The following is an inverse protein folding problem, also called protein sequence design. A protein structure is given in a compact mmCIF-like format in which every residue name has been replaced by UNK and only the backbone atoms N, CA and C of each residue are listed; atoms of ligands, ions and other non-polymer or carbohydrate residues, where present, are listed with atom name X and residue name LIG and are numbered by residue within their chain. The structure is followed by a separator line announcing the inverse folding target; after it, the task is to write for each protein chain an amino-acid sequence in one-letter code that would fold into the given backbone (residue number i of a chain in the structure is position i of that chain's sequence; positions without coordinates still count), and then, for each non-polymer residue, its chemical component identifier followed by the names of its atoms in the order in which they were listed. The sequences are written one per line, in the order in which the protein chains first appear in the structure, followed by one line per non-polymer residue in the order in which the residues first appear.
data_IF_878820067932
#
_entry.id   IF_878820067932
#
_cell.length_a   1.000
_cell.length_b   1.000
_cell.length_c   1.000
_cell.angle_alpha   90.00
_cell.angle_beta   90.00
_cell.angle_gamma   90.00
#
_symmetry.space_group_name_H-M   'P 1'
#
loop_
_entity.id
_entity.type
_entity.pdbx_description
1 polymer ?
#
# COMPACT_ATOMS: atom_id res chain seq x y z
N UNK A 1 5.74 13.28 -20.89
CA UNK A 1 5.86 11.32 -20.61
C UNK A 1 4.78 10.69 -21.74
N UNK A 2 4.73 10.07 -22.24
CA UNK A 2 4.18 9.15 -23.41
C UNK A 2 3.44 7.51 -22.96
N UNK A 3 2.45 6.99 -22.59
CA UNK A 3 2.08 5.48 -22.31
C UNK A 3 2.31 5.01 -23.41
N UNK A 4 2.60 3.69 -23.10
CA UNK A 4 2.56 2.87 -24.63
C UNK A 4 0.86 2.47 -25.18
N UNK A 5 1.05 2.57 -26.25
CA UNK A 5 -0.03 2.69 -27.34
C UNK A 5 -0.72 1.34 -27.24
N UNK A 6 -0.57 0.03 -26.40
CA UNK A 6 -1.45 -0.89 -25.95
C UNK A 6 -0.54 -1.21 -24.77
N UNK A 7 -0.92 -2.36 -23.81
CA UNK A 7 0.05 -3.40 -22.86
C UNK A 7 0.86 -4.26 -23.54
N UNK A 8 2.02 -4.40 -22.65
CA UNK A 8 2.84 -5.14 -23.32
C UNK A 8 2.40 -6.75 -22.74
N UNK A 9 2.21 -6.48 -22.02
CA UNK A 9 2.10 -8.29 -20.99
C UNK A 9 0.87 -9.10 -21.02
N UNK A 10 0.11 -8.15 -20.88
CA UNK A 10 -1.43 -8.50 -20.50
C UNK A 10 -2.74 -8.27 -21.54
N UNK A 11 -3.20 -9.16 -22.58
CA UNK A 11 -3.81 -8.93 -24.33
C UNK A 11 -5.36 -8.16 -23.63
N UNK A 12 -5.70 -7.01 -23.50
CA UNK A 12 -6.54 -6.75 -23.00
C UNK A 12 -8.37 -6.99 -24.06
N UNK A 13 -9.48 -7.25 -23.05
CA UNK A 13 -10.84 -7.09 -23.53
C UNK A 13 -11.94 -6.67 -22.75
N UNK A 14 -12.19 -5.58 -23.44
CA UNK A 14 -13.52 -4.50 -22.78
C UNK A 14 -14.57 -5.32 -22.69
N UNK A 15 -14.62 -6.35 -23.15
CA UNK A 15 -16.00 -7.53 -22.89
C UNK A 15 -15.72 -8.87 -22.48
N UNK A 16 -14.38 -8.89 -21.59
CA UNK A 16 -13.99 -10.10 -20.76
C UNK A 16 -15.40 -9.48 -19.73
N UNK A 17 -15.82 -10.56 -19.13
CA UNK A 17 -16.08 -10.85 -17.73
C UNK A 17 -15.58 -11.13 -16.49
N UNK A 18 -14.43 -11.19 -16.51
CA UNK A 18 -12.82 -11.49 -15.62
C UNK A 18 -13.01 -13.30 -15.57
N UNK A 19 -12.28 -13.63 -14.61
CA UNK A 19 -11.98 -15.10 -14.17
C UNK A 19 -13.44 -15.08 -13.29
N UNK A 20 -13.94 -16.27 -12.89
CA UNK A 20 -15.45 -16.74 -12.63
C UNK A 20 -15.56 -16.26 -11.27
N UNK A 21 -14.52 -16.08 -10.28
CA UNK A 21 -14.23 -16.23 -8.97
C UNK A 21 -14.28 -14.71 -8.73
N UNK A 22 -13.19 -13.55 -9.19
CA UNK A 22 -13.31 -12.01 -9.04
C UNK A 22 -13.70 -11.43 -10.34
N UNK A 23 -13.96 -11.43 -11.36
CA UNK A 23 -15.03 -10.93 -12.28
C UNK A 23 -16.07 -10.35 -11.78
N UNK A 24 -17.22 -11.04 -10.77
CA UNK A 24 -18.02 -10.09 -10.33
C UNK A 24 -17.66 -8.97 -9.54
N UNK A 25 -16.62 -8.88 -9.09
CA UNK A 25 -16.10 -7.73 -7.94
C UNK A 25 -15.87 -6.15 -9.09
N UNK A 26 -16.20 -6.22 -10.36
CA UNK A 26 -16.04 -5.20 -10.84
C UNK A 26 -17.67 -4.75 -11.54
N UNK A 27 -18.79 -5.39 -11.44
CA UNK A 27 -19.82 -4.44 -11.56
C UNK A 27 -19.83 -3.36 -10.99
N UNK A 28 -20.10 -2.63 -11.40
CA UNK A 28 -19.67 -0.97 -11.01
C UNK A 28 -20.79 -0.87 -9.53
N UNK A 29 -20.01 0.01 -9.12
CA UNK A 29 -21.13 0.44 -7.64
C UNK A 29 -22.04 1.29 -8.47
N UNK A 30 -23.10 2.00 -7.95
CA UNK A 30 -24.31 2.93 -8.63
C UNK A 30 -23.62 4.28 -8.44
N UNK A 31 -23.25 4.16 -7.23
CA UNK A 31 -23.08 5.63 -6.78
C UNK A 31 -21.89 6.18 -7.24
N UNK A 32 -20.55 4.84 -7.77
CA UNK A 32 -19.36 5.49 -8.27
C UNK A 32 -19.63 5.35 -9.79
N UNK A 33 -20.73 4.76 -10.47
CA UNK A 33 -20.91 4.63 -11.75
C UNK A 33 -21.40 6.13 -12.22
N UNK A 34 -22.23 6.88 -11.48
CA UNK A 34 -22.42 8.08 -11.44
C UNK A 34 -21.58 9.44 -11.72
N UNK A 35 -20.65 9.07 -10.64
CA UNK A 35 -19.52 10.04 -10.41
C UNK A 35 -18.45 9.63 -11.25
N UNK A 36 -18.21 8.81 -12.21
CA UNK A 36 -17.29 7.96 -12.43
C UNK A 36 -16.38 9.03 -14.19
N UNK A 37 -17.04 9.82 -14.94
CA UNK A 37 -17.02 10.84 -15.93
C UNK A 37 -16.60 11.76 -15.70
N UNK A 38 -16.85 12.53 -14.20
CA UNK A 38 -16.02 13.37 -13.32
C UNK A 38 -14.25 13.25 -13.23
N UNK A 39 -14.75 11.89 -12.67
CA UNK A 39 -13.04 11.31 -11.95
C UNK A 39 -12.68 11.25 -13.13
N UNK A 40 -12.66 10.47 -14.34
CA UNK A 40 -11.68 10.05 -15.45
C UNK A 40 -11.26 11.67 -15.80
N UNK A 41 -12.31 12.77 -16.13
CA UNK A 41 -11.22 13.81 -16.52
C UNK A 41 -10.26 14.53 -15.33
N UNK A 42 -10.46 14.49 -14.56
CA UNK A 42 -9.68 14.74 -13.30
C UNK A 42 -8.49 14.26 -13.28
N UNK A 43 -8.45 12.62 -13.30
CA UNK A 43 -7.24 11.79 -13.83
C UNK A 43 -6.62 12.14 -14.41
N UNK A 44 -7.21 12.45 -15.68
CA UNK A 44 -6.52 12.71 -17.21
C UNK A 44 -5.65 13.66 -17.12
N UNK A 45 -6.20 14.96 -16.65
CA UNK A 45 -5.39 16.13 -16.17
C UNK A 45 -4.06 15.40 -15.27
N UNK A 46 -4.15 14.60 -14.33
CA UNK A 46 -3.00 14.43 -13.31
C UNK A 46 -2.17 13.44 -14.44
N UNK A 47 -2.44 12.81 -15.17
CA UNK A 47 -1.60 11.62 -16.04
C UNK A 47 -1.02 12.56 -16.89
N UNK A 48 -1.44 13.65 -18.09
CA UNK A 48 -0.43 14.44 -18.23
C UNK A 48 0.34 15.35 -18.17
N UNK A 49 1.56 15.22 -18.31
CA UNK A 49 2.22 16.24 -18.39
C UNK A 49 3.99 15.41 -18.96
N UNK A 50 4.58 16.54 -19.89
CA UNK A 50 5.94 16.08 -20.46
C UNK A 50 7.22 15.62 -19.83
N UNK A 51 7.58 15.63 -18.34
CA UNK A 51 8.49 15.01 -18.08
C UNK A 51 8.07 15.28 -16.38
N UNK A 52 9.17 14.20 -15.71
CA UNK A 52 8.49 13.64 -14.15
C UNK A 52 8.64 14.77 -12.81
N UNK A 53 9.08 16.09 -13.16
CA UNK A 53 8.76 17.11 -12.12
C UNK A 53 7.43 17.93 -12.23
N UNK A 54 6.95 17.89 -13.44
CA UNK A 54 5.63 18.26 -13.80
C UNK A 54 4.65 17.09 -13.46
N UNK A 55 4.96 16.06 -13.57
CA UNK A 55 3.87 14.77 -13.13
C UNK A 55 3.77 14.67 -11.90
N UNK A 56 5.05 14.55 -11.02
CA UNK A 56 5.16 14.95 -9.81
C UNK A 56 4.15 15.92 -8.84
N UNK A 57 4.73 17.20 -9.65
CA UNK A 57 3.88 18.47 -8.98
C UNK A 57 2.05 18.04 -9.16
N UNK A 58 2.16 17.93 -10.84
CA UNK A 58 0.30 17.72 -10.21
C UNK A 58 -0.25 16.65 -9.46
N UNK A 59 0.20 15.64 -8.99
CA UNK A 59 -0.74 14.61 -7.65
C UNK A 59 -0.39 15.58 -6.10
N UNK A 60 0.43 17.24 -6.08
CA UNK A 60 0.90 16.99 -4.77
C UNK A 60 -0.44 18.05 -4.14
N UNK A 61 -2.01 18.33 -5.08
CA UNK A 61 -2.89 18.66 -4.55
C UNK A 61 -3.32 18.46 -3.42
N UNK A 62 -3.52 19.25 -2.45
CA UNK A 62 -4.37 19.19 -1.04
C UNK A 62 -5.72 19.05 -1.14
N UNK A 63 -5.89 17.84 -1.14
CA UNK A 63 -7.66 17.80 -0.62
C UNK A 63 -7.97 17.82 0.76
N UNK A 64 -9.01 18.48 0.73
CA UNK A 64 -9.77 18.47 2.28
C UNK A 64 -9.48 17.40 3.00
N UNK A 65 -9.69 17.44 4.45
CA UNK A 65 -9.72 16.26 5.23
C UNK A 65 -11.09 15.96 5.41
N UNK A 66 -11.74 14.43 5.77
CA UNK A 66 -13.22 14.21 5.77
C UNK A 66 -13.60 14.71 6.94
N UNK A 67 -14.72 15.38 7.26
CA UNK A 67 -15.01 15.50 8.84
C UNK A 67 -15.27 14.13 9.49
N UNK A 68 -14.34 14.08 10.61
CA UNK A 68 -13.95 13.50 11.22
C UNK A 68 -12.78 12.56 11.31
N UNK A 69 -12.14 13.03 10.82
CA UNK A 69 -10.32 12.73 10.59
C UNK A 69 -9.66 13.67 11.92
N UNK A 70 -8.76 12.62 12.64
CA UNK A 70 -7.91 13.56 13.47
C UNK A 70 -7.23 14.53 12.35
N UNK A 71 -7.49 15.72 13.42
CA UNK A 71 -6.45 16.94 12.62
C UNK A 71 -4.76 17.19 12.93
N UNK A 72 -4.12 16.95 11.75
CA UNK A 72 -2.82 17.87 12.10
C UNK A 72 -2.37 18.83 12.96
N UNK A 73 -1.60 18.79 14.18
CA UNK A 73 -1.27 19.69 14.83
C UNK A 73 -2.06 19.42 16.19
N UNK A 74 -3.51 19.17 16.15
CA UNK A 74 -3.73 19.43 17.62
C UNK A 74 -4.27 17.98 18.04
N UNK A 75 -5.06 16.87 17.21
CA UNK A 75 -5.09 15.94 17.31
C UNK A 75 -3.66 14.31 17.36
N UNK A 76 -2.80 15.42 16.43
CA UNK A 76 -1.02 14.62 16.15
C UNK A 76 -0.65 15.51 15.65
N UNK A 77 0.36 15.16 16.39
CA UNK A 77 1.98 16.00 15.86
C UNK A 77 2.76 15.03 14.99
N UNK A 78 3.10 15.77 14.39
CA UNK A 78 4.83 15.29 13.65
C UNK A 78 5.96 15.83 13.86
N UNK A 79 6.71 15.27 13.56
CA UNK A 79 8.29 15.50 13.67
C UNK A 79 9.47 14.77 12.28
N UNK A 80 10.11 14.88 12.27
CA UNK A 80 10.66 14.29 10.63
C UNK A 80 12.25 13.67 11.67
N UNK A 81 12.99 12.68 11.33
CA UNK A 81 14.26 12.43 11.56
C UNK A 81 14.71 11.85 10.09
N UNK A 82 16.03 11.75 10.43
CA UNK A 82 16.92 11.21 9.15
C UNK A 82 17.25 9.61 9.39
N UNK A 83 17.72 8.75 8.75
CA UNK A 83 18.11 7.38 8.66
C UNK A 83 18.80 7.34 7.18
N UNK A 84 20.40 6.76 7.74
CA UNK A 84 20.94 6.03 6.85
C UNK A 84 20.70 4.56 5.69
N UNK A 85 20.26 5.33 4.97
CA UNK A 85 19.95 3.90 3.88
C UNK A 85 21.72 3.26 3.63
N UNK A 86 21.92 2.08 3.32
CA UNK A 86 23.46 1.20 3.46
C UNK A 86 23.97 1.98 2.01
N UNK A 87 22.83 2.92 1.09
CA UNK A 87 24.55 3.52 0.18
C UNK A 87 25.16 5.43 0.60
N UNK A 88 24.73 5.50 2.23
CA UNK A 88 24.77 6.72 2.91
C UNK A 88 23.59 8.04 2.50
N UNK A 89 22.43 7.72 1.93
CA UNK A 89 21.75 8.67 1.63
C UNK A 89 21.19 8.70 2.76
N UNK A 90 20.30 10.12 2.91
CA UNK A 90 19.34 9.89 4.73
C UNK A 90 18.20 10.37 4.10
N UNK A 91 17.43 9.06 4.42
CA UNK A 91 16.09 8.34 4.37
C UNK A 91 15.45 9.46 4.83
N UNK A 92 14.19 10.17 4.53
CA UNK A 92 13.46 10.89 5.93
C UNK A 92 12.45 9.72 6.68
N UNK A 93 12.00 9.94 7.81
CA UNK A 93 10.73 9.30 8.38
C UNK A 93 9.96 10.66 8.40
N UNK A 94 8.77 10.85 8.35
CA UNK A 94 7.60 11.51 8.72
C UNK A 94 7.40 10.85 10.48
N UNK A 95 7.93 11.22 11.26
CA UNK A 95 7.00 10.56 12.74
C UNK A 95 5.82 11.08 13.33
N UNK A 96 4.87 10.39 13.52
CA UNK A 96 3.34 11.05 13.72
C UNK A 96 3.07 10.26 15.37
N UNK A 97 2.55 11.00 15.77
CA UNK A 97 2.03 10.68 17.40
C UNK A 97 0.59 11.52 18.48
N UNK A 98 -0.20 10.83 18.84
CA UNK A 98 -1.17 11.51 19.23
C UNK A 98 -0.28 12.11 20.26
N UNK A 99 -1.22 13.71 19.98
CA UNK A 99 -1.26 14.74 21.11
C UNK A 99 -1.52 14.45 22.13
N UNK A 100 -2.09 13.62 22.38
CA UNK A 100 -2.63 12.68 23.81
C UNK A 100 -1.28 11.80 24.65
N UNK A 101 -0.52 11.70 23.82
CA UNK A 101 0.35 10.42 24.22
C UNK A 101 1.39 10.85 25.55
N UNK A 102 1.91 12.31 25.10
CA UNK A 102 2.22 12.73 26.52
C UNK A 102 1.97 12.36 27.89
N UNK A 103 0.41 12.46 27.70
CA UNK A 103 -0.80 12.19 28.84
C UNK A 103 -1.03 10.83 29.69
N UNK A 104 -1.03 9.99 28.40
CA UNK A 104 -0.96 8.23 28.44
C UNK A 104 0.03 7.91 29.69
N UNK A 105 -0.33 6.43 30.01
CA UNK A 105 0.28 5.55 30.96
C UNK A 105 0.79 4.79 30.44
N UNK A 106 0.92 4.87 28.82
CA UNK A 106 1.76 4.00 27.57
C UNK A 106 3.11 4.17 27.88
N UNK A 107 3.55 2.80 28.26
CA UNK A 107 4.86 2.52 28.11
C UNK A 107 5.70 2.70 26.72
N UNK A 108 6.78 2.66 26.42
CA UNK A 108 7.69 2.20 25.20
C UNK A 108 7.17 0.63 24.62
N UNK A 109 7.16 -0.18 26.18
CA UNK A 109 6.47 -1.41 25.82
C UNK A 109 5.18 -1.56 25.19
N UNK A 110 4.29 -0.93 25.58
CA UNK A 110 2.90 -0.93 25.00
C UNK A 110 2.48 0.02 23.76
N UNK A 111 3.61 0.63 22.75
CA UNK A 111 3.66 0.91 21.97
C UNK A 111 3.62 0.63 20.56
N UNK A 112 3.28 0.68 19.67
CA UNK A 112 3.44 -0.15 18.47
C UNK A 112 3.87 1.02 17.27
N UNK A 113 4.83 0.72 16.72
CA UNK A 113 5.39 1.61 15.54
C UNK A 113 4.24 1.09 14.26
N UNK A 114 3.77 1.71 13.72
CA UNK A 114 3.35 1.90 12.50
C UNK A 114 3.98 2.31 11.36
N UNK A 115 5.18 1.33 10.69
CA UNK A 115 5.65 1.34 9.26
C UNK A 115 5.04 1.84 8.35
N UNK A 116 5.10 2.64 7.90
CA UNK A 116 4.36 3.25 6.60
C UNK A 116 4.87 3.34 5.42
N UNK A 117 4.85 2.46 3.87
CA UNK A 117 5.37 2.47 2.79
C UNK A 117 3.94 3.48 1.96
N UNK A 118 3.94 4.64 1.62
CA UNK A 118 2.84 5.35 0.47
C UNK A 118 2.81 4.60 -0.63
N UNK A 119 1.59 5.11 -1.07
CA UNK A 119 1.32 4.46 -2.83
C UNK A 119 2.42 4.86 -3.88
N UNK A 120 1.82 5.29 -4.95
CA UNK A 120 1.91 5.93 -5.96
C UNK A 120 2.77 5.46 -6.98
N UNK A 121 2.51 4.10 -7.16
CA UNK A 121 3.71 3.23 -8.04
C UNK A 121 5.11 3.18 -8.11
N UNK A 122 5.56 3.09 -7.27
CA UNK A 122 6.99 3.30 -7.04
C UNK A 122 7.55 4.48 -7.39
N UNK A 123 7.22 5.84 -8.02
CA UNK A 123 7.68 6.95 -8.97
C UNK A 123 6.68 8.43 -8.75
N UNK A 124 5.63 8.13 -7.90
CA UNK A 124 5.11 9.31 -7.15
C UNK A 124 4.72 8.83 -5.64
N UNK A 125 4.63 10.21 -4.69
CA UNK A 125 4.29 10.28 -3.71
C UNK A 125 5.18 10.54 -2.87
N UNK A 126 4.36 11.12 -1.30
CA UNK A 126 5.60 11.58 0.03
C UNK A 126 4.04 11.22 0.78
N UNK A 127 4.96 11.38 2.49
CA UNK A 127 4.83 10.97 3.91
C UNK A 127 2.97 11.36 3.69
N UNK A 128 2.08 12.57 2.67
CA UNK A 128 0.59 12.78 2.67
C UNK A 128 -0.23 12.17 1.70
N UNK A 129 0.79 11.32 1.12
CA UNK A 129 -0.10 10.19 0.07
C UNK A 129 -1.52 9.52 0.98
N UNK A 130 -0.98 9.12 2.08
CA UNK A 130 -2.29 8.31 2.53
C UNK A 130 -2.76 9.64 3.84
N UNK A 131 -2.64 10.47 3.81
CA UNK A 131 -2.76 11.20 5.05
C UNK A 131 -3.65 10.98 6.17
N UNK A 132 -5.28 10.54 5.48
CA UNK A 132 -6.13 10.35 6.47
C UNK A 132 -6.07 8.65 6.74
N UNK A 133 -5.52 8.14 6.26
CA UNK A 133 -5.21 6.86 6.87
C UNK A 133 -4.09 6.96 8.09
N UNK A 134 -3.06 7.52 7.74
CA UNK A 134 -2.01 8.22 8.36
C UNK A 134 -2.56 8.51 10.17
N UNK A 135 -3.29 9.44 10.00
CA UNK A 135 -3.86 10.51 10.86
C UNK A 135 -4.17 9.85 11.74
N UNK A 136 -5.30 8.82 11.22
CA UNK A 136 -5.86 8.14 12.21
C UNK A 136 -5.49 7.04 12.78
N UNK A 137 -4.43 6.14 12.07
CA UNK A 137 -3.35 5.61 13.05
C UNK A 137 -2.89 6.10 13.74
N UNK A 138 -2.32 7.65 13.44
CA UNK A 138 -1.33 8.29 14.55
C UNK A 138 -2.01 8.71 15.99
N UNK A 139 -3.19 9.03 15.51
CA UNK A 139 -4.43 9.58 16.86
C UNK A 139 -4.37 8.60 18.12
N UNK A 140 -4.45 7.07 17.55
CA UNK A 140 -4.16 6.19 19.17
C UNK A 140 -3.04 6.71 19.53
N UNK A 141 -3.05 6.55 20.99
CA UNK A 141 -2.03 7.21 21.87
C UNK A 141 -0.88 6.34 22.18
N UNK A 142 -0.88 4.64 21.69
CA UNK A 142 -0.16 3.79 21.70
C UNK A 142 0.48 3.22 20.55
N UNK A 143 0.54 4.44 19.54
CA UNK A 143 1.13 4.41 18.48
C UNK A 143 1.95 5.32 17.54
N UNK A 144 3.03 5.03 17.19
CA UNK A 144 3.63 5.42 16.31
C UNK A 144 3.86 5.29 15.08
N UNK A 145 3.35 6.45 14.27
CA UNK A 145 3.21 6.17 12.51
C UNK A 145 4.82 6.68 12.19
N UNK A 146 5.62 6.03 11.70
CA UNK A 146 6.84 6.52 10.61
C UNK A 146 6.44 6.16 9.51
N UNK A 147 6.33 7.20 8.38
CA UNK A 147 6.39 7.02 7.15
C UNK A 147 7.66 6.83 6.70
N UNK A 148 7.69 6.50 5.54
CA UNK A 148 9.34 6.67 5.10
C UNK A 148 9.27 7.22 3.79
N UNK A 149 10.05 7.93 3.56
CA UNK A 149 9.93 8.92 2.24
C UNK A 149 10.97 8.09 1.19
N UNK A 150 10.88 6.46 0.92
CA UNK A 150 11.58 5.64 -0.13
C UNK A 150 11.95 6.61 -1.55
N UNK A 151 12.81 6.50 -1.86
CA UNK A 151 13.47 6.84 -2.85
C UNK A 151 12.58 6.71 -4.30
N UNK A 152 12.50 7.36 -5.11
CA UNK A 152 11.69 7.11 -6.29
C UNK A 152 12.09 7.04 -7.67
N UNK A 153 11.58 5.42 -8.48
CA UNK A 153 11.64 5.40 -9.61
C UNK A 153 11.29 6.68 -10.98
N UNK A 154 12.01 6.95 -11.87
CA UNK A 154 13.05 5.93 -12.51
C UNK A 154 14.34 6.51 -11.97
N UNK A 155 14.93 7.31 -11.20
CA UNK A 155 15.95 8.01 -10.39
C UNK A 155 16.50 6.48 -10.06
N UNK A 156 15.68 6.03 -9.60
CA UNK A 156 16.29 5.15 -8.31
C UNK A 156 15.24 3.67 -8.64
N UNK A 157 15.06 3.38 -9.38
CA UNK A 157 14.60 1.51 -10.02
C UNK A 157 14.76 0.75 -8.70
N UNK A 158 14.27 -0.20 -8.93
CA UNK A 158 14.28 -1.43 -7.83
C UNK A 158 15.64 -1.92 -8.06
N UNK A 159 16.45 -2.29 -7.05
CA UNK A 159 16.28 -2.36 -6.11
C UNK A 159 15.74 -1.31 -4.58
N UNK A 160 16.36 -0.22 -5.76
CA UNK A 160 16.57 1.11 -4.22
C UNK A 160 15.16 1.12 -3.25
N UNK A 161 14.03 1.60 -3.84
CA UNK A 161 13.21 1.62 -2.91
C UNK A 161 12.90 0.83 -2.06
N UNK A 162 13.02 -0.63 -2.38
CA UNK A 162 12.64 -1.54 -1.30
C UNK A 162 14.00 -1.48 -0.16
N UNK A 163 15.29 -1.44 -0.63
CA UNK A 163 16.34 -1.45 0.33
C UNK A 163 15.90 -0.39 1.40
N UNK A 164 15.60 1.35 0.48
CA UNK A 164 15.04 2.24 1.63
C UNK A 164 14.40 1.52 2.62
N UNK A 165 13.23 0.85 2.38
CA UNK A 165 12.28 0.23 3.37
C UNK A 165 12.89 -0.46 4.11
N UNK A 166 13.63 -1.36 4.05
CA UNK A 166 14.54 -2.49 4.76
C UNK A 166 15.38 -1.45 5.74
N UNK A 167 16.32 -0.63 5.21
CA UNK A 167 17.50 0.26 5.87
C UNK A 167 16.32 1.08 7.23
N UNK A 168 15.33 2.09 6.61
CA UNK A 168 14.41 2.18 7.46
C UNK A 168 13.62 1.26 8.49
N UNK A 169 13.38 0.64 8.52
CA UNK A 169 12.74 -1.08 9.19
C UNK A 169 14.09 -1.30 10.18
N UNK A 170 15.31 -1.94 9.61
CA UNK A 170 16.54 -1.90 10.38
C UNK A 170 16.83 -1.28 11.52
N UNK A 171 16.86 0.75 10.50
CA UNK A 171 16.76 1.22 11.41
C UNK A 171 15.68 1.30 12.83
N UNK A 172 14.31 1.80 12.86
CA UNK A 172 13.33 1.27 13.48
C UNK A 172 13.72 0.39 14.98
N UNK A 173 14.25 -1.16 14.15
CA UNK A 173 14.38 -2.38 15.11
C UNK A 173 15.43 -2.04 16.57
N UNK A 174 16.46 -0.96 15.73
CA UNK A 174 17.61 -0.71 16.73
C UNK A 174 17.22 0.39 17.48
N UNK A 175 16.21 1.27 17.05
CA UNK A 175 16.18 2.81 17.76
C UNK A 175 14.99 3.03 18.40
N UNK A 176 13.73 2.62 17.60
CA UNK A 176 13.00 2.20 18.44
C UNK A 176 12.49 2.70 19.75
N UNK A 177 13.17 2.01 20.62
CA UNK A 177 12.74 2.24 22.47
C UNK A 177 13.46 3.56 22.61
N UNK A 178 14.35 4.33 22.06
CA UNK A 178 15.33 4.99 22.89
C UNK A 178 14.90 6.40 21.77
N UNK A 179 14.46 6.65 20.35
CA UNK A 179 14.40 7.54 19.80
C UNK A 179 12.30 7.57 19.27
N UNK A 180 12.08 6.70 19.24
CA UNK A 180 10.48 6.80 19.43
C UNK A 180 9.62 6.38 20.56
N UNK A 181 10.21 6.04 21.85
CA UNK A 181 9.48 5.51 22.51
C UNK A 181 8.13 4.81 22.50
N UNK A 182 8.82 3.89 21.33
CA UNK A 182 7.82 2.38 21.17
C UNK A 182 8.64 1.17 21.30
N UNK A 183 8.06 0.06 20.70
CA UNK A 183 8.53 -1.55 21.13
C UNK A 183 9.26 -1.74 19.85
N UNK A 184 10.09 -1.85 19.51
CA UNK A 184 11.00 -2.60 18.11
C UNK A 184 10.23 -4.57 18.39
N UNK A 185 9.32 -5.30 19.06
CA UNK A 185 9.04 -6.27 18.83
C UNK A 185 7.67 -6.39 18.43
N UNK A 186 7.12 -4.94 18.39
CA UNK A 186 5.59 -4.77 17.55
C UNK A 186 5.40 -3.42 16.40
N UNK A 187 5.95 -4.06 15.53
CA UNK A 187 5.65 -3.23 14.31
C UNK A 187 4.47 -3.74 13.30
N UNK A 188 3.55 -3.05 12.84
CA UNK A 188 2.97 -2.90 11.94
C UNK A 188 3.07 -2.76 10.53
N UNK A 189 3.41 -2.72 9.62
CA UNK A 189 3.56 -2.37 8.29
C UNK A 189 2.13 -2.34 7.29
N UNK A 190 2.25 -0.96 7.11
CA UNK A 190 0.69 -0.38 6.07
C UNK A 190 1.37 0.03 4.54
N UNK A 191 0.62 -0.51 4.19
CA UNK A 191 1.17 -0.35 2.71
C UNK A 191 -0.16 0.02 2.44
N UNK A 192 -0.19 1.16 0.76
CA UNK A 192 -1.28 0.94 -0.23
C UNK A 192 -0.50 0.94 -1.36
N UNK A 193 -1.38 0.48 -2.41
CA UNK A 193 -0.83 0.17 -3.53
C UNK A 193 0.64 -0.23 -3.29
N UNK A 194 1.60 0.64 -4.55
CA UNK A 194 2.55 0.23 -4.39
C UNK A 194 3.74 -0.40 -3.05
N UNK A 195 3.56 1.04 -2.23
CA UNK A 195 3.37 0.82 -0.84
C UNK A 195 3.26 -0.92 -0.06
N UNK A 196 2.01 -1.13 -0.47
CA UNK A 196 1.34 -2.28 -0.21
C UNK A 196 2.93 -3.26 -0.41
N UNK A 197 2.91 -3.52 -1.70
CA UNK A 197 3.64 -4.37 -2.47
C UNK A 197 5.17 -4.33 -1.84
N UNK A 198 5.41 -3.21 -1.44
CA UNK A 198 6.87 -3.01 -0.53
C UNK A 198 6.78 -3.65 0.86
N UNK A 199 5.15 -3.41 1.62
CA UNK A 199 5.27 -3.68 2.71
C UNK A 199 5.50 -5.51 2.85
N UNK A 200 4.91 -6.03 1.57
CA UNK A 200 4.76 -7.46 1.58
C UNK A 200 6.25 -8.15 0.85
N UNK A 201 7.14 -7.41 0.36
CA UNK A 201 8.56 -7.97 0.43
C UNK A 201 9.12 -7.68 1.58
N UNK A 202 9.33 -6.59 1.88
CA UNK A 202 9.57 -6.41 3.77
C UNK A 202 9.22 -7.47 4.84
N UNK A 203 8.17 -8.21 4.48
CA UNK A 203 7.45 -8.91 5.05
C UNK A 203 8.52 -10.06 5.06
N UNK A 204 8.17 -10.38 3.76
CA UNK A 204 8.82 -12.16 3.33
C UNK A 204 10.55 -11.55 3.66
N UNK A 205 11.04 -10.39 3.59
CA UNK A 205 12.45 -10.10 3.49
C UNK A 205 13.12 -10.57 5.64
N UNK A 206 11.85 -10.15 5.89
CA UNK A 206 12.40 -10.44 7.28
C UNK A 206 11.90 -11.70 7.90
N UNK A 207 11.06 -12.34 7.69
CA UNK A 207 10.83 -13.98 7.42
C UNK A 207 12.26 -14.64 6.74
N UNK A 208 12.87 -14.58 5.32
CA UNK A 208 13.81 -15.08 5.14
C UNK A 208 15.28 -14.93 5.84
N UNK A 209 15.27 -13.46 6.54
CA UNK A 209 16.51 -13.48 8.04
C UNK A 209 16.47 -13.48 9.14
N UNK A 210 14.66 -14.60 9.59
CA UNK A 210 14.50 -14.55 10.76
C UNK A 210 14.34 -13.22 11.65
N UNK A 211 14.15 -11.97 11.01
CA UNK A 211 14.05 -11.21 11.88
C UNK A 211 12.48 -10.87 12.71
N UNK A 212 12.36 -11.04 14.00
CA UNK A 212 11.52 -10.87 14.55
C UNK A 212 10.76 -9.24 14.53
N UNK A 213 9.48 -9.26 15.43
CA UNK A 213 8.92 -7.90 15.30
C UNK A 213 7.79 -7.57 14.25
N UNK A 214 7.57 -8.05 13.49
CA UNK A 214 6.53 -7.77 12.74
C UNK A 214 5.02 -8.39 13.09
N UNK A 215 4.13 -7.57 13.54
CA UNK A 215 3.41 -8.55 14.22
C UNK A 215 1.98 -8.22 13.57
N UNK A 216 1.76 -7.50 12.21
CA UNK A 216 0.88 -7.35 11.68
C UNK A 216 0.82 -6.22 10.10
N UNK A 217 0.27 -7.15 8.73
CA UNK A 217 0.34 -6.64 7.84
C UNK A 217 -1.18 -5.64 7.75
N UNK A 218 -1.12 -4.33 6.92
CA UNK A 218 -2.26 -3.65 6.29
C UNK A 218 -1.82 -3.39 5.16
N UNK A 219 -2.38 -4.26 4.23
CA UNK A 219 -2.04 -4.09 2.82
C UNK A 219 -3.33 -3.43 1.93
N UNK A 220 -3.59 -2.46 1.54
CA UNK A 220 -4.46 -1.89 0.59
C UNK A 220 -4.44 -1.96 -0.55
N UNK A 221 -5.50 -2.62 -1.40
CA UNK A 221 -5.31 -2.70 -2.96
C UNK A 221 -3.64 -2.99 -3.63
N UNK A 222 -3.71 -4.34 -3.66
CA UNK A 222 -1.84 -4.51 -3.04
C UNK A 222 -1.24 -5.30 -4.27
N UNK A 223 -0.21 -4.85 -4.83
CA UNK A 223 0.02 -4.99 -5.99
C UNK A 223 1.12 -6.65 -5.69
N UNK A 224 0.63 -7.16 -6.52
CA UNK A 224 1.56 -8.84 -6.24
C UNK A 224 2.92 -9.20 -7.05
N UNK A 225 2.45 -9.09 -8.32
CA UNK A 225 3.47 -9.27 -9.31
C UNK A 225 3.67 -8.22 -10.71
N UNK A 226 5.05 -8.04 -11.24
CA UNK A 226 4.77 -7.66 -12.42
C UNK A 226 4.03 -8.78 -12.99
N UNK A 227 2.99 -8.40 -14.74
CA UNK A 227 2.13 -8.57 -14.81
C UNK A 227 2.81 -10.00 -16.41
N UNK A 228 4.34 -9.50 -16.59
CA UNK A 228 5.17 -10.54 -17.38
C UNK A 228 4.91 -12.29 -16.61
N UNK A 229 4.59 -12.34 -15.39
CA UNK A 229 4.39 -13.27 -14.65
C UNK A 229 3.44 -14.02 -14.14
N UNK A 230 2.63 -13.58 -14.76
CA UNK A 230 1.06 -13.69 -14.24
C UNK A 230 0.77 -15.44 -15.16
N UNK A 231 0.91 -16.04 -16.23
CA UNK A 231 1.06 -17.19 -16.78
C UNK A 231 1.58 -18.06 -16.23
N UNK A 232 2.98 -17.64 -15.26
CA UNK A 232 3.56 -18.51 -14.71
C UNK A 232 2.84 -19.05 -13.20
N UNK A 233 1.91 -17.52 -13.05
CA UNK A 233 1.63 -17.58 -11.79
C UNK A 233 0.02 -18.31 -11.49
N UNK A 234 -0.56 -17.94 -12.88
CA UNK A 234 -1.29 -18.89 -12.90
C UNK A 234 -1.82 -20.82 -13.01
N UNK A 235 -0.42 -20.94 -13.82
CA UNK A 235 0.18 -22.41 -14.14
C UNK A 235 0.69 -22.97 -12.58
N UNK A 236 1.34 -21.99 -11.90
CA UNK A 236 2.23 -22.79 -10.96
C UNK A 236 0.91 -22.58 -9.21
N UNK A 237 0.01 -21.49 -9.64
CA UNK A 237 -0.90 -21.74 -8.06
C UNK A 237 -2.47 -21.60 -8.33
N UNK A 238 -3.42 -21.16 -9.49
CA UNK A 238 -4.05 -20.93 -9.94
C UNK A 238 -4.63 -20.09 -9.51
N UNK A 239 -4.22 -18.74 -9.81
CA UNK A 239 -4.47 -17.50 -9.49
C UNK A 239 -5.40 -16.98 -10.77
N UNK A 240 -6.45 -16.26 -11.18
CA UNK A 240 -6.62 -15.83 -11.97
C UNK A 240 -6.55 -14.94 -12.72
N UNK A 241 -5.91 -13.42 -11.93
CA UNK A 241 -5.48 -12.35 -12.56
C UNK A 241 -5.89 -11.95 -13.98
N UNK A 242 -7.17 -11.83 -13.92
CA UNK A 242 -7.88 -11.58 -15.29
C UNK A 242 -8.47 -10.22 -15.16
N UNK A 243 -8.31 -9.45 -13.98
CA UNK A 243 -8.63 -7.66 -13.54
C UNK A 243 -7.55 -7.29 -14.59
N UNK A 244 -6.35 -7.22 -15.33
CA UNK A 244 -5.54 -6.29 -16.60
C UNK A 244 -6.47 -6.34 -17.86
N UNK A 245 -7.10 -7.93 -17.94
CA UNK A 245 -7.83 -7.92 -19.32
C UNK A 245 -9.41 -7.48 -19.38
N UNK A 246 -10.29 -7.45 -18.06
CA UNK A 246 -11.30 -6.74 -17.55
C UNK A 246 -11.55 -5.23 -17.76
N UNK A 247 -10.65 -4.78 -16.44
CA UNK A 247 -10.40 -2.96 -16.34
C UNK A 247 -9.69 -2.89 -16.91
N UNK A 248 -9.19 -2.35 -18.06
CA UNK A 248 -7.82 -2.08 -19.00
C UNK A 248 -7.68 -0.62 -18.16
N UNK A 249 -8.85 0.13 -18.49
CA UNK A 249 -8.86 1.55 -18.46
C UNK A 249 -9.31 1.93 -16.72
N UNK A 250 -8.79 1.72 -15.82
CA UNK A 250 -9.42 1.31 -14.38
C UNK A 250 -9.06 3.14 -14.46
N UNK A 251 -9.69 4.00 -13.43
CA UNK A 251 -10.23 5.50 -13.27
C UNK A 251 -8.13 5.89 -12.93
N UNK A 252 -7.90 5.09 -12.15
CA UNK A 252 -6.49 5.60 -11.29
C UNK A 252 -5.11 4.83 -11.91
N UNK A 253 -6.09 3.12 -11.65
CA UNK A 253 -4.22 2.64 -12.18
C UNK A 253 -5.51 1.43 -13.36
N UNK A 254 -5.13 1.98 -14.57
CA UNK A 254 -5.60 1.13 -15.65
C UNK A 254 -4.09 0.05 -16.29
N UNK A 255 -4.21 -0.84 -17.41
CA UNK A 255 -3.28 -1.61 -17.58
C UNK A 255 -1.96 -0.38 -18.25
N UNK A 256 -2.25 0.37 -18.92
CA UNK A 256 -1.22 1.32 -19.40
C UNK A 256 -0.27 1.95 -18.62
N UNK A 257 -1.38 2.58 -17.26
CA UNK A 257 -0.45 3.01 -16.23
C UNK A 257 0.26 2.55 -15.60
N UNK A 258 -0.27 1.20 -15.04
CA UNK A 258 0.70 0.23 -14.29
C UNK A 258 1.48 0.11 -15.07
N UNK A 259 2.00 -0.44 -16.21
CA UNK A 259 3.24 -0.84 -17.16
C UNK A 259 3.96 0.51 -17.00
N UNK A 260 3.30 1.58 -16.89
CA UNK A 260 4.24 2.86 -17.31
C UNK A 260 5.39 2.89 -15.84
N UNK A 261 4.82 2.83 -14.18
CA UNK A 261 5.23 2.76 -13.20
C UNK A 261 6.19 1.07 -13.19
N UNK A 262 5.85 -0.06 -14.24
CA UNK A 262 6.46 -0.91 -13.85
C UNK A 262 8.21 -0.57 -14.92
N UNK A 263 7.85 -0.03 -15.97
CA UNK A 263 8.86 0.06 -16.56
C UNK A 263 10.03 1.25 -16.28
N UNK A 264 9.23 2.15 -15.31
CA UNK A 264 10.10 3.31 -14.24
C UNK A 264 10.96 2.55 -12.63
N UNK A 265 10.18 1.39 -12.40
CA UNK A 265 10.70 0.44 -11.12
C UNK A 265 11.08 -0.53 -11.17
N UNK A 266 11.34 -1.36 -12.52
CA UNK A 266 11.90 -2.34 -13.02
C UNK A 266 11.98 -2.62 -14.51
N UNK A 267 13.39 -1.55 -14.68
CA UNK A 267 13.29 -1.68 -16.30
C UNK A 267 13.59 -2.61 -17.10
N UNK A 268 14.58 -3.71 -16.49
CA UNK A 268 15.27 -4.70 -16.72
C UNK A 268 14.42 -5.90 -15.89
N UNK A 269 13.08 -6.19 -15.85
CA UNK A 269 12.30 -7.05 -15.01
C UNK A 269 12.94 -8.44 -15.31
N UNK A 270 13.48 -9.12 -14.31
CA UNK A 270 13.84 -10.99 -13.84
C UNK A 270 13.04 -11.15 -12.93
N UNK A 271 12.82 -12.58 -13.00
CA UNK A 271 12.37 -13.10 -11.75
C UNK A 271 12.79 -13.15 -10.23
N UNK A 272 11.98 -11.63 -9.68
CA UNK A 272 12.81 -12.09 -8.41
C UNK A 272 11.35 -11.62 -7.49
N UNK A 273 11.35 -12.31 -6.20
CA UNK A 273 10.84 -12.60 -5.28
C UNK A 273 10.17 -10.87 -4.58
N UNK A 274 11.07 -10.09 -5.09
CA UNK A 274 11.54 -9.11 -4.10
C UNK A 274 10.62 -7.83 -4.69
N UNK A 275 10.53 -8.07 -5.69
CA UNK A 275 9.52 -6.84 -6.93
C UNK A 275 7.91 -7.23 -6.71
N UNK A 276 7.97 -8.73 -7.00
CA UNK A 276 6.81 -9.64 -7.30
C UNK A 276 6.72 -10.63 -6.24
N UNK A 277 6.53 -10.19 -5.29
CA UNK A 277 6.35 -11.57 -3.86
C UNK A 277 5.60 -12.66 -4.27
N UNK A 278 4.86 -12.88 -4.95
CA UNK A 278 3.45 -13.66 -5.48
C UNK A 278 4.64 -14.54 -5.97
N UNK A 279 5.56 -14.32 -6.86
CA UNK A 279 6.74 -15.28 -6.89
C UNK A 279 7.53 -16.39 -6.20
N UNK A 280 7.58 -16.46 -4.46
CA UNK A 280 7.93 -16.81 -3.61
C UNK A 280 7.34 -17.71 -3.84
N UNK A 281 7.50 -19.30 -2.92
CA UNK A 281 6.73 -20.38 -3.21
C UNK A 281 5.55 -20.38 -1.89
N UNK A 282 5.97 -19.80 -0.87
CA UNK A 282 4.95 -19.46 0.52
C UNK A 282 4.97 -18.51 0.80
N UNK A 283 3.45 -18.06 1.71
CA UNK A 283 3.71 -16.72 2.50
C UNK A 283 3.34 -17.27 4.17
N UNK A 284 3.79 -19.29 4.28
CA UNK A 284 4.20 -19.39 5.52
C UNK A 284 5.36 -18.67 6.55
N UNK A 285 4.42 -18.24 7.92
CA UNK A 285 5.75 -17.42 8.99
C UNK A 285 5.62 -16.39 8.54
N UNK A 286 4.55 -15.76 7.36
CA UNK A 286 4.15 -14.50 7.32
C UNK A 286 3.31 -14.04 8.87
N UNK A 287 3.22 -12.83 9.26
CA UNK A 287 2.56 -12.33 10.06
C UNK A 287 1.05 -12.00 9.82
N UNK A 288 -0.43 -12.00 11.07
CA UNK A 288 -1.69 -11.75 10.45
C UNK A 288 -1.72 -11.02 9.79
N UNK A 289 -2.25 -10.88 8.31
CA UNK A 289 -2.66 -9.71 7.43
C UNK A 289 -4.07 -9.68 7.43
N UNK A 290 -4.06 -7.95 7.23
CA UNK A 290 -5.67 -7.18 6.82
C UNK A 290 -5.43 -6.43 5.38
N UNK A 291 -6.45 -7.33 4.65
CA UNK A 291 -6.61 -7.01 3.02
C UNK A 291 -7.85 -5.86 2.72
N UNK A 292 -7.60 -4.86 1.95
CA UNK A 292 -8.85 -4.08 1.73
C UNK A 292 -8.59 -3.58 -0.40
N UNK A 293 -9.16 -4.41 -1.09
CA UNK A 293 -9.37 -4.77 -2.61
C UNK A 293 -10.50 -3.74 -2.75
N UNK A 294 -10.29 -2.84 -3.94
CA UNK A 294 -10.98 -2.46 -5.02
C UNK A 294 -11.21 -3.88 -6.31
N UNK A 295 -13.01 -3.45 -5.90
CA UNK A 295 -13.62 -4.29 -7.37
C UNK A 295 -13.47 -4.09 -8.48
N UNK A 296 -13.45 -2.76 -8.88
CA UNK A 296 -13.43 -1.86 -10.44
C UNK A 296 -11.69 -1.22 -10.43
N UNK A 297 -10.81 -2.51 -10.18
CA UNK A 297 -9.07 -2.21 -10.12
C UNK A 297 -8.30 -2.74 -11.14
N UNK A 298 -7.32 -2.66 -11.44
CA UNK A 298 -6.53 -3.52 -12.10
C UNK A 298 -5.70 -4.26 -11.20
N UNK A 299 -5.51 -3.73 -9.83
CA UNK A 299 -4.66 -4.87 -9.45
C UNK A 299 -5.66 -5.49 -7.85
N UNK A 300 -7.22 -5.83 -8.45
CA UNK A 300 -7.77 -6.43 -7.72
C UNK A 300 -8.01 -8.24 -7.52
N UNK A 301 -7.27 -8.44 -8.92
CA UNK A 301 -7.17 -9.63 -8.83
C UNK A 301 -5.64 -10.21 -8.37
N UNK A 302 -4.51 -9.40 -8.23
CA UNK A 302 -2.88 -9.42 -7.75
C UNK A 302 -4.13 -9.16 -6.18
N UNK A 303 -4.58 -8.48 -5.25
CA UNK A 303 -5.05 -8.22 -3.54
C UNK A 303 -5.60 -9.63 -3.55
N UNK A 304 -6.32 -10.01 -4.41
CA UNK A 304 -6.69 -11.70 -3.96
C UNK A 304 -6.25 -13.03 -4.25
N UNK A 305 -5.20 -12.87 -4.97
CA UNK A 305 -4.20 -13.69 -5.28
C UNK A 305 -2.80 -13.61 -4.11
N UNK A 306 -2.92 -12.76 -3.25
CA UNK A 306 -2.41 -12.30 -1.97
C UNK A 306 -3.39 -12.76 -0.75
N UNK A 307 -4.35 -12.43 -0.78
CA UNK A 307 -5.34 -13.16 0.05
C UNK A 307 -5.11 -14.46 -0.22
N UNK A 308 -4.91 -15.58 -0.94
CA UNK A 308 -5.12 -16.85 -1.48
C UNK A 308 -4.33 -17.17 -0.77
N UNK A 309 -2.88 -17.10 -1.32
CA UNK A 309 -1.82 -17.20 -0.53
C UNK A 309 -1.29 -17.27 0.58
N UNK A 310 -1.74 -15.96 1.13
CA UNK A 310 -1.68 -15.89 2.84
C UNK A 310 -2.06 -16.94 3.54
N UNK A 311 -3.14 -17.14 3.21
CA UNK A 311 -4.90 -18.24 3.95
C UNK A 311 -4.08 -19.68 3.40
N UNK A 312 -3.44 -20.04 1.98
CA UNK A 312 -2.50 -21.28 1.77
C UNK A 312 -1.52 -21.79 2.93
N UNK A 313 -0.95 -20.63 3.27
CA UNK A 313 0.19 -20.60 4.06
C UNK A 313 -0.22 -20.60 5.49
N UNK A 314 -1.14 -20.36 5.47
CA UNK A 314 -2.04 -20.73 7.16
C UNK A 314 -1.88 -19.47 7.68
N UNK A 315 -1.45 -17.97 7.24
CA UNK A 315 -1.74 -17.00 7.76
C UNK A 315 -3.10 -16.74 8.35
N UNK A 316 -3.46 -16.21 9.57
CA UNK A 316 -4.40 -15.62 9.92
C UNK A 316 -4.80 -14.29 8.52
N UNK A 317 -5.82 -14.43 8.01
CA UNK A 317 -5.99 -13.40 6.78
C UNK A 317 -7.66 -12.80 6.98
N UNK A 318 -7.93 -11.66 7.07
CA UNK A 318 -9.19 -10.82 7.21
C UNK A 318 -8.86 -10.05 5.72
N UNK A 319 -9.88 -10.32 4.37
CA UNK A 319 -10.08 -9.96 3.45
C UNK A 319 -11.30 -8.82 3.25
N UNK A 320 -11.65 -7.94 2.89
CA UNK A 320 -12.44 -6.85 2.33
C UNK A 320 -12.59 -6.56 1.26
N UNK A 321 -13.35 -6.62 0.12
CA UNK A 321 -13.34 -6.52 -1.12
C UNK A 321 -14.40 -5.60 -1.55
N UNK A 322 -14.46 -4.33 -2.10
CA UNK A 322 -15.33 -3.53 -2.22
C UNK A 322 -15.92 -3.31 -3.81
N UNK A 323 -17.09 -4.08 -3.80
CA UNK A 323 -17.22 -4.37 -5.51
C UNK A 323 -17.52 -2.90 -6.23
N UNK A 324 -17.12 -2.91 -6.99
CA UNK A 324 -17.29 -1.84 -8.27
C UNK A 324 -16.83 -0.44 -8.08
N UNK A 325 -15.67 -0.45 -7.00
CA UNK A 325 -14.66 0.70 -6.92
C UNK A 325 -13.57 0.64 -7.35
N UNK A 326 -12.88 1.79 -7.57
CA UNK A 326 -11.93 2.13 -8.73
C UNK A 326 -10.64 2.01 -7.10
N UNK A 327 -9.50 1.68 -7.68
CA UNK A 327 -8.19 2.28 -7.08
C UNK A 327 -8.21 3.55 -6.20
N UNK A 328 -7.77 4.00 -5.29
CA UNK A 328 -7.75 4.68 -4.40
C UNK A 328 -9.09 5.41 -3.85
N UNK A 329 -10.09 4.57 -3.94
CA UNK A 329 -11.91 5.31 -3.85
C UNK A 329 -11.73 5.83 -2.67
N UNK A 330 -11.32 5.32 -1.65
CA UNK A 330 -11.37 6.01 -0.44
C UNK A 330 -10.47 7.53 0.05
N UNK A 331 -9.87 7.66 -0.92
CA UNK A 331 -9.30 9.38 -1.02
C UNK A 331 -10.05 10.03 -2.46
N UNK A 332 -10.16 9.70 -2.94
CA UNK A 332 -11.31 10.32 -4.23
C UNK A 332 -12.14 10.39 -4.38
N UNK A 333 -13.10 9.55 -3.27
CA UNK A 333 -14.54 9.55 -3.25
C UNK A 333 -15.17 9.24 -1.87
N UNK A 334 -13.83 10.64 -0.75
CA UNK A 334 -14.30 10.68 0.52
C UNK A 334 -15.90 10.61 0.96
N UNK A 335 -16.82 11.09 0.27
CA UNK A 335 -18.41 10.97 0.66
C UNK A 335 -18.92 9.59 0.73
N UNK A 336 -18.41 8.49 -0.31
CA UNK A 336 -19.01 7.32 -0.56
C UNK A 336 -19.36 6.64 1.16
N UNK A 337 -20.30 5.98 1.37
CA UNK A 337 -20.44 5.15 2.57
C UNK A 337 -19.51 3.91 2.76
N UNK A 338 -18.90 3.58 1.56
CA UNK A 338 -17.73 2.72 0.89
C UNK A 338 -16.49 2.87 1.74
N UNK A 339 -16.14 4.51 1.40
CA UNK A 339 -14.91 4.97 2.02
C UNK A 339 -14.39 5.09 3.47
N UNK A 340 -16.19 5.30 4.16
CA UNK A 340 -15.83 5.69 5.28
C UNK A 340 -15.91 4.13 6.20
N UNK A 341 -16.40 2.67 5.42
CA UNK A 341 -16.37 1.60 5.90
C UNK A 341 -14.96 1.29 6.23
N UNK A 342 -14.51 1.69 4.80
CA UNK A 342 -12.77 1.43 4.26
C UNK A 342 -11.76 1.87 5.65
N UNK A 343 -12.33 3.07 6.02
CA UNK A 343 -11.44 3.66 7.31
C UNK A 343 -11.82 3.33 8.76
N UNK A 344 -13.21 2.71 8.86
CA UNK A 344 -13.82 2.07 10.05
C UNK A 344 -13.11 0.79 10.24
N UNK A 345 -12.98 -0.12 9.21
CA UNK A 345 -12.71 -1.53 8.95
C UNK A 345 -10.69 -1.24 9.84
N UNK A 346 -9.79 -0.24 9.11
CA UNK A 346 -9.04 0.03 9.15
C UNK A 346 -8.12 -0.20 10.37
N UNK A 347 -8.90 1.21 10.68
CA UNK A 347 -9.34 1.38 12.99
C UNK A 347 -9.54 0.09 13.46
N UNK A 348 -11.10 -1.07 13.29
CA UNK A 348 -11.06 -1.78 13.87
C UNK A 348 -10.02 -2.97 14.20
N UNK A 349 -9.19 -3.30 13.10
CA UNK A 349 -8.04 -3.98 12.71
C UNK A 349 -6.39 -3.50 13.72
N UNK A 350 -6.22 -2.09 13.65
CA UNK A 350 -5.58 -1.58 14.51
C UNK A 350 -5.80 -1.61 15.80
N UNK A 351 -6.69 -1.35 16.51
CA UNK A 351 -7.17 -0.81 17.63
C UNK A 351 -7.52 -3.03 18.19
N UNK A 352 -7.80 -3.94 17.60
CA UNK A 352 -7.10 -5.06 17.90
C UNK A 352 -6.05 -5.60 17.75
N UNK A 353 -5.50 -4.69 17.19
CA UNK A 353 -3.76 -5.04 17.11
C UNK A 353 -3.26 -4.76 18.25
N UNK A 354 -3.57 -3.51 18.96
CA UNK A 354 -3.13 -2.72 19.87
C UNK A 354 -3.59 -3.69 21.19
N UNK A 355 -4.72 -4.19 21.21
CA UNK A 355 -5.13 -5.14 22.18
C UNK A 355 -4.49 -6.07 22.38
N UNK A 356 -4.09 -7.54 21.13
CA UNK A 356 -3.35 -8.08 21.18
C UNK A 356 -2.36 -8.66 21.61
N UNK A 357 -1.56 -6.90 20.87
CA UNK A 357 -0.18 -6.73 21.04
C UNK A 357 0.31 -6.23 22.61
N UNK A 358 -0.67 -5.89 23.50
CA UNK A 358 -0.61 -5.69 24.77
C UNK A 358 -1.18 -6.46 25.57
N UNK A 359 -1.76 -7.60 25.63
CA UNK A 359 -2.20 -8.52 26.20
C UNK A 359 -1.81 -9.87 26.85
N UNK A 360 -0.53 -9.94 26.35
CA UNK A 360 0.70 -10.94 26.18
C UNK A 360 1.76 -9.97 27.13
#
# INVERSE_FOLDING_TARGET
MKFKDAPEYVPTDPNSKGGPRNGPYAELDPHFAAARAGAEAIMDTLWKADDWETFRNNWKGESPLPEGTPKPGVDVEASYIKVPARDGHEIELKIMKSAKSAKSAATADDTIVVLRMHGGGWAIGWHDTEVIENLHAASHPNVVLASIDYRLAPEYPFPTPLNDCIDAFQWVKANAREALHANPEKIVLLGGSAGSGLSLALALHARDHNISGIIALALDWPTGAHPKFFPELRERFGYELESYVQVPNGVVSGALIMEFFLDAYTPNVQHDVRHSPLLADTFAGLPPAFLQIAGFDTLRDEGVAVAEKLQRGGVPTEVHIYQGLPHCFSMLFTDLPQAKEYQARQNAFLEKTIKLANAK
#
